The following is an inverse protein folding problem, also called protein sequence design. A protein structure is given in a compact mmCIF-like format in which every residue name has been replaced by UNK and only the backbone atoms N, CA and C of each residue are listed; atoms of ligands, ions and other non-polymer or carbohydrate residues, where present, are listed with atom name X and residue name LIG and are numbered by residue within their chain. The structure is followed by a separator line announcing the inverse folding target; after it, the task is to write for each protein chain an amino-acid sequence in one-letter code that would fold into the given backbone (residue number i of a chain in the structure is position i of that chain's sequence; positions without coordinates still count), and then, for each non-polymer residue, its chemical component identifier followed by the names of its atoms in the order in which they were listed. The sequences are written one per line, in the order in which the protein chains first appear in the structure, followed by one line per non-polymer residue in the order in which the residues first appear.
data_IF_941167449340
#
_entry.id   IF_941167449340
#
_cell.length_a   1.000
_cell.length_b   1.000
_cell.length_c   1.000
_cell.angle_alpha   90.00
_cell.angle_beta   90.00
_cell.angle_gamma   90.00
#
_symmetry.space_group_name_H-M   'P 1'
#
loop_
_entity.id
_entity.type
_entity.pdbx_description
1 polymer ?
#
# COMPACT_ATOMS: atom_id res chain seq x y z
N UNK A 1 -9.94 -9.44 21.74
CA UNK A 1 -8.94 -11.17 22.03
C UNK A 1 -8.86 -10.63 23.50
N UNK A 2 -9.32 -11.52 23.69
CA UNK A 2 -9.19 -11.56 25.51
C UNK A 2 -8.17 -13.12 25.51
N UNK A 3 -7.26 -13.37 24.82
CA UNK A 3 -6.12 -14.62 24.53
C UNK A 3 -6.50 -16.16 25.25
N UNK A 4 -8.12 -16.04 24.82
CA UNK A 4 -8.65 -17.17 25.03
C UNK A 4 -9.50 -17.77 23.34
N UNK A 5 -9.25 -16.54 22.42
CA UNK A 5 -9.99 -16.88 21.23
C UNK A 5 -11.23 -16.36 20.58
N UNK A 6 -11.64 -15.70 22.07
CA UNK A 6 -12.80 -14.36 21.64
C UNK A 6 -12.70 -12.96 21.51
N UNK A 7 -13.24 -12.52 20.97
CA UNK A 7 -13.03 -11.53 19.97
C UNK A 7 -14.11 -10.76 20.45
N UNK A 8 -13.84 -9.10 21.03
CA UNK A 8 -14.67 -8.45 21.01
C UNK A 8 -14.43 -7.46 20.57
N UNK A 9 -15.91 -6.21 20.07
CA UNK A 9 -15.95 -5.36 19.52
C UNK A 9 -15.71 -3.89 20.45
N UNK A 10 -14.73 -3.32 19.89
CA UNK A 10 -14.12 -2.10 20.68
C UNK A 10 -14.82 -0.92 19.59
N UNK A 11 -16.16 -0.35 19.69
CA UNK A 11 -16.70 0.97 19.09
C UNK A 11 -15.48 2.05 19.68
N UNK A 12 -15.57 3.15 18.53
CA UNK A 12 -14.88 4.26 18.57
C UNK A 12 -13.53 4.10 18.67
N UNK A 13 -12.93 2.44 18.67
CA UNK A 13 -10.94 2.80 18.50
C UNK A 13 -10.72 3.00 17.11
N UNK A 14 -11.36 2.67 15.80
CA UNK A 14 -10.76 3.58 14.85
C UNK A 14 -11.65 4.75 14.57
N UNK A 15 -10.71 5.57 13.83
CA UNK A 15 -10.94 6.56 12.64
C UNK A 15 -12.27 6.25 11.92
N UNK A 16 -13.36 7.06 11.20
CA UNK A 16 -14.11 6.85 10.59
C UNK A 16 -13.25 7.26 9.01
N UNK A 17 -13.09 5.85 8.36
CA UNK A 17 -12.62 5.85 6.71
C UNK A 17 -13.15 5.69 5.78
N UNK A 18 -13.48 6.48 4.91
CA UNK A 18 -13.86 6.38 3.49
C UNK A 18 -13.59 5.63 2.54
N UNK A 19 -12.98 4.72 2.54
CA UNK A 19 -12.01 4.03 1.79
C UNK A 19 -12.57 2.40 1.55
N UNK A 20 -12.02 1.69 0.18
CA UNK A 20 -12.29 0.18 0.12
C UNK A 20 -10.53 -0.10 0.48
N UNK A 21 -10.35 -0.51 1.35
CA UNK A 21 -9.07 -1.18 1.97
C UNK A 21 -8.98 -2.33 0.97
N UNK A 22 -7.47 -2.33 0.66
CA UNK A 22 -6.80 -3.35 -0.03
C UNK A 22 -5.80 -4.05 1.12
N UNK A 23 -5.28 -3.45 2.21
CA UNK A 23 -4.13 -3.95 3.12
C UNK A 23 -4.26 -3.28 4.19
N UNK A 24 -3.98 -4.07 6.18
CA UNK A 24 -4.00 -3.64 7.19
C UNK A 24 -2.38 -3.95 7.46
N UNK A 25 -1.77 -3.18 7.76
CA UNK A 25 -0.12 -3.75 8.29
C UNK A 25 0.27 -3.35 9.80
N UNK A 26 0.29 -3.97 10.86
CA UNK A 26 0.70 -3.62 12.22
C UNK A 26 2.16 -3.36 12.43
N UNK A 27 2.13 -2.08 12.54
CA UNK A 27 3.61 -1.42 12.71
C UNK A 27 4.01 -0.43 14.01
N UNK A 28 5.23 -1.04 14.62
CA UNK A 28 5.46 0.04 15.42
C UNK A 28 6.25 1.11 14.54
N UNK A 29 6.13 2.30 14.33
CA UNK A 29 7.07 3.25 13.35
C UNK A 29 7.50 3.76 14.05
N UNK A 30 7.07 4.21 15.50
CA UNK A 30 8.10 5.45 16.13
C UNK A 30 8.63 5.31 17.58
N UNK A 31 8.56 3.81 17.73
CA UNK A 31 9.78 2.91 18.58
C UNK A 31 8.95 2.96 20.50
N UNK A 32 7.46 3.56 20.44
CA UNK A 32 6.90 3.53 21.38
C UNK A 32 6.13 2.30 22.51
N UNK A 33 6.38 0.77 21.29
CA UNK A 33 5.95 -0.22 21.74
C UNK A 33 4.69 -0.63 21.43
N UNK A 34 3.36 0.44 21.28
CA UNK A 34 2.44 0.30 20.79
C UNK A 34 2.53 -0.22 19.20
N UNK A 35 1.20 -0.85 19.08
CA UNK A 35 1.33 -1.00 17.27
C UNK A 35 0.60 -0.17 16.52
N UNK A 36 0.59 0.67 15.79
CA UNK A 36 0.28 1.49 14.98
C UNK A 36 -0.38 0.42 13.73
N UNK A 37 -1.08 1.19 12.90
CA UNK A 37 -1.46 0.77 11.58
C UNK A 37 -1.12 1.46 10.80
N UNK A 38 -0.67 0.68 9.37
CA UNK A 38 -1.16 0.95 8.00
C UNK A 38 -2.15 0.68 7.35
N UNK A 39 -3.02 1.81 6.90
CA UNK A 39 -4.16 1.28 6.01
C UNK A 39 -4.20 1.27 4.65
N UNK A 40 -3.85 0.53 3.81
CA UNK A 40 -3.84 1.21 2.42
C UNK A 40 -4.72 0.58 1.63
N UNK A 41 -5.74 1.92 1.18
CA UNK A 41 -6.25 1.75 0.21
C UNK A 41 -6.24 1.53 -1.19
N UNK A 42 -7.24 0.77 -1.85
CA UNK A 42 -7.58 0.30 -2.85
C UNK A 42 -7.99 0.70 -3.89
N UNK A 43 -9.42 1.83 -3.50
CA UNK A 43 -10.13 2.40 -4.39
C UNK A 43 -10.79 3.55 -3.72
N UNK A 44 -11.28 4.52 -4.30
CA UNK A 44 -11.93 5.59 -4.02
C UNK A 44 -13.60 4.63 -3.76
N UNK A 45 -14.61 4.62 -3.22
CA UNK A 45 -15.76 3.99 -3.60
C UNK A 45 -16.25 4.39 -4.84
N UNK A 46 -17.01 3.93 -5.58
CA UNK A 46 -17.79 4.11 -6.80
C UNK A 46 -16.61 4.62 -7.85
N UNK A 47 -15.05 4.85 -7.53
CA UNK A 47 -14.41 5.64 -8.61
C UNK A 47 -12.92 4.89 -8.61
N UNK A 48 -13.18 3.83 -9.28
CA UNK A 48 -11.97 2.70 -9.03
C UNK A 48 -10.99 3.87 -10.63
N UNK A 49 -9.63 3.56 -10.09
CA UNK A 49 -8.69 4.47 -11.07
C UNK A 49 -8.35 5.61 -10.45
N UNK A 50 -9.08 6.36 -9.65
CA UNK A 50 -8.68 7.44 -8.97
C UNK A 50 -7.90 6.93 -7.68
N UNK A 51 -6.69 7.87 -7.29
CA UNK A 51 -5.68 7.68 -6.28
C UNK A 51 -6.53 7.75 -4.71
N UNK A 52 -6.51 6.73 -4.05
CA UNK A 52 -7.60 6.21 -2.66
C UNK A 52 -6.18 7.01 -1.82
N UNK A 53 -7.22 7.63 -0.69
CA UNK A 53 -6.53 8.12 0.52
C UNK A 53 -5.98 6.63 1.47
N UNK A 54 -4.69 6.27 1.32
CA UNK A 54 -4.00 5.35 2.46
C UNK A 54 -3.81 6.08 3.89
N UNK A 55 -3.90 5.61 4.84
CA UNK A 55 -3.82 6.51 6.38
C UNK A 55 -2.64 5.25 7.10
N UNK A 56 -1.82 6.49 7.56
CA UNK A 56 -1.03 5.66 8.98
C UNK A 56 -1.85 6.27 10.27
N UNK A 57 -2.21 5.19 11.11
CA UNK A 57 -3.25 5.40 12.61
C UNK A 57 -2.41 5.23 13.64
N UNK A 58 -1.91 6.61 14.49
CA UNK A 58 -1.47 6.20 15.58
C UNK A 58 -2.06 5.32 16.74
N UNK A 59 -1.79 4.82 17.36
CA UNK A 59 -1.81 4.04 18.74
C UNK A 59 -1.70 4.55 20.18
N UNK A 60 -2.45 4.72 20.67
CA UNK A 60 -1.74 5.76 22.26
C UNK A 60 -1.79 4.53 22.81
N UNK A 61 -1.33 3.46 22.86
CA UNK A 61 -0.53 2.29 23.41
C UNK A 61 -2.10 1.92 24.29
N UNK A 62 -3.52 1.92 24.20
CA UNK A 62 -4.58 1.44 24.76
C UNK A 62 -5.49 1.23 23.76
N UNK A 63 -5.49 1.37 22.48
CA UNK A 63 -6.04 0.43 21.73
C UNK A 63 -6.94 1.43 21.07
N UNK A 64 -6.57 2.93 21.28
CA UNK A 64 -7.50 3.75 20.63
C UNK A 64 -6.70 4.42 18.96
N UNK A 65 -7.01 4.30 18.12
CA UNK A 65 -6.17 5.53 17.03
C UNK A 65 -6.78 6.73 16.19
N UNK A 66 -5.71 7.15 16.15
CA UNK A 66 -5.89 8.51 15.44
C UNK A 66 -5.13 8.14 14.13
N UNK A 67 -5.55 9.30 12.84
CA UNK A 67 -5.01 9.17 11.73
C UNK A 67 -3.88 10.17 12.14
N UNK A 68 -2.94 9.86 12.00
CA UNK A 68 -1.10 10.57 11.99
C UNK A 68 -1.05 10.68 10.26
N UNK A 69 -1.54 10.47 9.27
CA UNK A 69 -0.95 10.64 7.74
C UNK A 69 -0.71 11.98 7.81
N UNK A 70 -0.58 12.87 7.80
CA UNK A 70 -0.70 13.94 7.22
C UNK A 70 0.53 14.96 7.86
N UNK A 71 1.19 14.13 9.38
CA UNK A 71 2.17 14.68 10.02
C UNK A 71 2.83 13.70 9.42
N UNK A 72 3.00 12.31 9.77
CA UNK A 72 4.05 11.49 10.01
C UNK A 72 4.51 11.05 7.94
N UNK A 73 3.60 10.37 7.20
CA UNK A 73 3.02 10.38 6.29
C UNK A 73 2.50 11.04 4.76
N UNK A 74 2.94 12.14 4.81
CA UNK A 74 1.91 12.96 3.84
C UNK A 74 2.12 12.62 2.62
N UNK A 75 3.03 11.83 2.08
CA UNK A 75 3.22 11.32 0.69
C UNK A 75 2.67 9.87 0.86
N UNK A 76 2.54 9.35 1.46
CA UNK A 76 1.05 7.96 1.79
C UNK A 76 -0.51 8.22 1.32
N UNK A 77 -0.58 9.14 1.63
CA UNK A 77 -1.82 9.80 1.38
C UNK A 77 -2.36 9.60 -0.22
N UNK A 78 -1.75 9.29 -1.32
CA UNK A 78 -2.13 9.37 -2.47
C UNK A 78 -1.10 8.44 -3.17
N UNK A 79 -0.70 7.24 -2.26
CA UNK A 79 0.70 5.95 -2.74
C UNK A 79 0.25 5.72 -3.89
N UNK A 80 -1.51 5.27 -4.13
CA UNK A 80 -1.75 4.32 -5.17
C UNK A 80 -2.38 3.55 -4.58
N UNK A 81 -2.90 2.57 -5.60
CA UNK A 81 -3.96 1.58 -5.34
C UNK A 81 -3.87 0.23 -4.82
N UNK A 82 -3.27 0.89 -3.46
CA UNK A 82 -2.90 -0.78 -2.49
C UNK A 82 -3.60 -2.01 -2.63
N UNK A 83 -3.25 -3.09 -3.10
CA UNK A 83 -3.40 -4.47 -2.76
C UNK A 83 -2.89 -5.18 -1.85
N UNK A 84 -1.64 -5.48 -0.92
CA UNK A 84 -0.67 -5.72 -0.33
C UNK A 84 0.37 -4.93 0.23
N UNK A 85 1.06 -4.68 1.49
CA UNK A 85 1.61 -4.59 1.80
C UNK A 85 2.60 -5.05 3.47
N UNK A 86 3.51 -4.51 3.66
CA UNK A 86 4.36 -5.42 4.86
C UNK A 86 5.51 -4.50 5.21
N UNK A 87 5.94 -4.84 6.38
CA UNK A 87 6.82 -4.41 7.05
C UNK A 87 8.02 -5.03 8.17
N UNK A 88 8.93 -5.25 7.53
CA UNK A 88 10.17 -5.81 8.01
C UNK A 88 11.73 -5.02 7.29
N UNK A 89 12.69 -5.58 7.83
CA UNK A 89 13.98 -4.56 7.59
C UNK A 89 14.56 -5.03 6.37
N UNK A 90 14.34 -4.42 5.81
CA UNK A 90 15.00 -5.38 4.20
C UNK A 90 15.87 -4.45 3.62
N UNK A 91 17.09 -3.59 4.53
CA UNK A 91 18.28 -3.29 4.20
C UNK A 91 18.86 -3.17 4.88
N UNK A 92 18.94 -4.47 5.69
CA UNK A 92 19.66 -5.00 7.45
C UNK A 92 20.28 -3.47 8.23
N UNK A 93 19.61 -2.85 8.18
CA UNK A 93 19.95 -1.77 8.95
C UNK A 93 19.65 -1.85 10.45
N UNK A 94 18.37 -2.59 10.58
CA UNK A 94 18.33 -2.93 12.15
C UNK A 94 16.65 -1.80 12.01
N UNK A 95 16.23 -1.42 11.00
CA UNK A 95 14.87 -1.05 11.37
C UNK A 95 14.08 -1.53 10.45
N UNK A 96 12.82 -1.51 10.54
CA UNK A 96 11.73 -1.86 9.60
C UNK A 96 11.06 -0.72 8.50
N UNK A 97 11.34 -0.95 7.38
CA UNK A 97 10.41 -0.08 6.20
C UNK A 97 9.29 -1.24 5.79
N UNK A 98 8.42 -0.12 5.56
CA UNK A 98 6.63 -0.26 4.93
C UNK A 98 6.90 -0.48 3.36
N UNK A 99 6.92 -1.41 3.07
CA UNK A 99 6.78 -1.92 1.80
C UNK A 99 5.17 -1.65 1.61
N UNK A 100 4.58 -1.54 0.08
CA UNK A 100 4.06 -1.28 -0.48
C UNK A 100 3.65 -2.11 -2.40
N UNK A 101 2.67 -2.21 -2.13
CA UNK A 101 2.18 -2.61 -3.81
C UNK A 101 0.85 -2.96 -3.94
N UNK A 102 1.03 -2.38 -5.44
CA UNK A 102 -1.02 -2.20 -5.54
C UNK A 102 -0.83 -2.14 -7.13
N UNK A 103 -2.45 -2.03 -7.66
CA UNK A 103 -2.27 -2.21 -8.76
C UNK A 103 -2.09 -0.28 -9.75
N UNK A 104 -1.10 -0.69 -11.15
CA UNK A 104 -1.46 0.69 -11.79
C UNK A 104 0.29 0.89 -11.28
N UNK A 105 1.06 0.72 -10.53
CA UNK A 105 1.99 1.42 -9.93
C UNK A 105 2.97 0.30 -9.49
N UNK A 106 4.27 0.96 -9.11
CA UNK A 106 5.62 -0.11 -8.99
C UNK A 106 5.69 -0.27 -7.50
N UNK A 107 6.44 -1.00 -6.96
CA UNK A 107 6.53 -1.49 -5.29
C UNK A 107 7.12 -0.25 -4.91
N UNK A 108 6.91 0.23 -3.62
CA UNK A 108 7.52 1.06 -3.34
C UNK A 108 7.97 0.70 -1.60
N UNK A 109 8.89 1.25 -1.01
CA UNK A 109 9.54 1.13 -0.06
C UNK A 109 9.56 1.91 1.03
N UNK A 110 8.97 2.71 2.08
CA UNK A 110 9.52 3.90 2.56
C UNK A 110 10.11 3.23 4.34
N UNK A 111 10.92 3.95 4.35
CA UNK A 111 11.59 4.31 5.81
C UNK A 111 11.00 5.23 6.70
N UNK A 112 11.10 4.72 7.97
CA UNK A 112 10.75 6.60 8.97
C UNK A 112 11.98 6.98 9.27
N UNK A 113 12.61 8.27 9.12
CA UNK A 113 13.68 9.04 9.36
C UNK A 113 12.97 10.11 10.13
N UNK A 114 13.83 10.28 11.36
CA UNK A 114 13.44 11.19 12.17
C UNK A 114 11.71 11.68 12.54
N UNK A 115 11.17 11.75 11.95
CA UNK A 115 9.93 12.28 11.83
C UNK A 115 8.40 11.63 10.78
N UNK A 116 9.28 11.47 9.99
CA UNK A 116 8.28 10.87 8.74
C UNK A 116 8.67 9.85 8.09
N UNK A 117 7.84 9.31 7.19
CA UNK A 117 8.12 8.09 6.34
C UNK A 117 8.39 9.13 5.08
N UNK A 118 9.73 8.56 4.50
CA UNK A 118 10.28 8.54 3.12
C UNK A 118 10.27 7.63 2.45
N UNK A 119 10.25 7.98 0.94
CA UNK A 119 10.28 7.11 -0.12
C UNK A 119 12.09 6.64 0.18
N UNK A 120 12.22 5.70 -0.17
CA UNK A 120 13.93 4.92 -0.37
C UNK A 120 13.72 4.74 -2.23
N UNK A 121 14.69 4.94 -2.76
CA UNK A 121 14.87 4.55 -3.84
C UNK A 121 16.10 2.98 -4.18
N UNK A 122 15.02 1.99 -4.82
CA UNK A 122 15.96 0.50 -4.70
C UNK A 122 15.84 -0.15 -6.05
N UNK A 123 15.30 0.96 -7.13
CA UNK A 123 15.54 0.40 -8.66
C UNK A 123 14.08 -0.28 -8.89
N UNK A 124 12.94 -0.63 -8.12
CA UNK A 124 11.56 -0.77 -8.32
C UNK A 124 11.05 0.15 -9.10
N UNK A 125 11.20 1.22 -9.22
CA UNK A 125 10.58 2.45 -9.72
C UNK A 125 10.12 2.22 -11.11
N UNK A 126 10.38 1.31 -11.53
CA UNK A 126 10.59 1.00 -13.64
C UNK A 126 9.75 -0.22 -13.23
N UNK A 127 9.67 -1.04 -12.11
CA UNK A 127 8.11 -2.02 -12.31
C UNK A 127 7.10 -1.90 -11.87
N UNK A 128 6.63 -1.06 -13.23
CA UNK A 128 5.21 -0.67 -13.01
C UNK A 128 4.18 -2.00 -13.09
N UNK A 129 3.37 -2.53 -12.41
CA UNK A 129 2.33 -4.00 -12.37
C UNK A 129 1.40 -3.75 -12.01
N UNK A 130 0.59 -4.21 -12.21
CA UNK A 130 -0.72 -4.69 -11.35
C UNK A 130 -0.66 -6.38 -10.63
N UNK A 131 0.13 -5.52 -9.48
CA UNK A 131 0.77 -6.47 -8.22
C UNK A 131 -0.82 -6.77 -7.46
N UNK A 132 -0.46 -8.03 -7.24
CA UNK A 132 -1.80 -8.23 -6.09
C UNK A 132 -1.47 -9.11 -4.43
N UNK A 133 -0.20 -9.24 -4.47
CA UNK A 133 0.52 -9.95 -3.37
C UNK A 133 1.67 -9.69 -2.82
N UNK A 134 2.32 -9.38 -1.69
CA UNK A 134 3.28 -9.27 -1.04
C UNK A 134 3.66 -10.44 -0.10
N UNK A 135 5.06 -11.12 -0.34
CA UNK A 135 5.16 -11.94 1.03
C UNK A 135 6.50 -11.35 1.42
N UNK A 136 7.08 -11.24 2.35
CA UNK A 136 8.44 -10.95 2.89
C UNK A 136 9.47 -12.06 3.67
N UNK A 137 10.18 -12.82 3.41
CA UNK A 137 11.01 -14.08 3.91
C UNK A 137 12.55 -14.22 3.30
N UNK A 138 12.88 -14.87 4.14
CA UNK A 138 14.63 -15.31 3.63
C UNK A 138 14.01 -16.15 2.75
N UNK A 139 13.85 -16.20 1.49
CA UNK A 139 13.80 -17.28 0.46
C UNK A 139 14.75 -17.94 -0.02
N UNK A 140 16.16 -17.47 0.17
CA UNK A 140 17.47 -18.40 -0.36
C UNK A 140 17.90 -18.68 0.85
N UNK A 141 17.84 -18.39 1.76
CA UNK A 141 18.75 -18.76 3.38
C UNK A 141 20.03 -18.23 3.87
N UNK A 142 19.91 -17.10 3.13
CA UNK A 142 21.27 -15.82 3.39
C UNK A 142 21.02 -15.48 4.36
N UNK A 143 20.38 -14.79 5.12
CA UNK A 143 19.76 -14.55 6.18
C UNK A 143 19.28 -12.76 6.06
N UNK A 144 18.96 -12.70 4.90
CA UNK A 144 18.42 -11.29 4.71
C UNK A 144 17.04 -11.38 3.91
N UNK A 145 16.42 -10.51 3.63
CA UNK A 145 14.94 -10.59 3.58
C UNK A 145 14.41 -10.20 2.11
N UNK A 146 13.94 -11.21 1.39
CA UNK A 146 13.21 -10.81 -0.19
C UNK A 146 12.10 -10.45 -0.03
N UNK A 147 11.51 -10.07 -0.88
CA UNK A 147 10.65 -9.61 -1.57
C UNK A 147 10.04 -10.30 -2.59
N UNK A 148 8.76 -11.07 -2.32
CA UNK A 148 8.08 -12.03 -3.56
C UNK A 148 6.74 -11.83 -3.57
N UNK A 149 7.07 -10.94 -4.89
CA UNK A 149 5.67 -10.03 -5.72
C UNK A 149 4.67 -10.90 -6.41
N UNK A 150 3.65 -10.67 -6.08
CA UNK A 150 2.64 -11.48 -7.30
C UNK A 150 1.61 -10.39 -7.64
N UNK A 151 1.79 -10.73 -9.83
CA UNK A 151 1.67 -9.52 -10.26
C UNK A 151 0.91 -10.52 -11.41
N UNK A 152 -0.16 -9.73 -11.78
CA UNK A 152 -1.59 -10.14 -12.48
C UNK A 152 -0.30 -10.53 -14.27
N UNK A 153 0.16 -9.60 -14.58
CA UNK A 153 1.24 -8.89 -15.81
C UNK A 153 0.27 -9.84 -16.70
N UNK A 154 1.11 -11.16 -17.48
CA UNK A 154 1.28 -11.76 -18.90
C UNK A 154 -0.18 -12.45 -18.49
N UNK A 155 -0.95 -12.96 -17.52
CA UNK A 155 -1.64 -13.54 -17.32
C UNK A 155 -3.27 -12.54 -17.57
N UNK A 156 -2.91 -11.40 -17.82
CA UNK A 156 -4.42 -10.63 -18.32
C UNK A 156 -4.42 -10.84 -19.61
N UNK A 157 -5.48 -10.76 -20.06
CA UNK A 157 -5.93 -10.93 -21.52
C UNK A 157 -5.31 -9.75 -22.85
N UNK A 158 -4.85 -8.97 -21.92
CA UNK A 158 -4.07 -7.44 -23.17
C UNK A 158 -2.79 -7.89 -23.15
N UNK A 159 -2.15 -8.85 -22.12
CA UNK A 159 -0.88 -9.40 -22.24
C UNK A 159 0.46 -8.22 -22.62
N UNK A 160 -0.09 -6.98 -21.44
CA UNK A 160 1.48 -6.23 -21.54
C UNK A 160 2.83 -6.34 -21.44
N UNK A 161 3.75 -6.04 -22.08
CA UNK A 161 5.04 -5.87 -22.21
C UNK A 161 5.58 -4.40 -21.76
N UNK A 162 6.93 -4.03 -21.62
CA UNK A 162 8.01 -3.42 -21.52
C UNK A 162 7.82 -1.94 -22.48
N UNK A 163 7.29 -2.84 -23.75
CA UNK A 163 7.42 -2.14 -25.31
C UNK A 163 5.90 -2.16 -25.84
N UNK A 164 4.99 -2.51 -24.95
CA UNK A 164 3.57 -2.53 -25.43
C UNK A 164 2.53 -2.71 -23.95
N UNK A 165 2.66 -1.17 -23.08
CA UNK A 165 2.48 -1.06 -21.49
C UNK A 165 0.56 -1.29 -22.19
N UNK A 166 -0.12 -1.46 -21.37
CA UNK A 166 -1.24 -0.91 -20.99
C UNK A 166 -1.35 0.19 -20.22
N UNK A 167 -2.11 0.89 -20.51
CA UNK A 167 -2.52 2.19 -19.36
C UNK A 167 -4.17 2.37 -19.32
N UNK A 168 -4.44 2.69 -18.10
CA UNK A 168 -5.84 3.40 -17.96
C UNK A 168 -5.73 4.89 -17.92
N UNK A 169 -6.74 5.52 -18.87
CA UNK A 169 -6.59 6.73 -18.56
C UNK A 169 -7.61 7.66 -17.72
N UNK A 170 -7.90 8.07 -17.02
CA UNK A 170 -9.16 8.72 -15.90
C UNK A 170 -9.02 9.81 -16.25
N UNK A 171 -10.47 10.46 -16.42
CA UNK A 171 -10.89 11.86 -16.77
C UNK A 171 -12.62 11.64 -17.20
N UNK A 172 -13.23 13.08 -16.46
CA UNK A 172 -14.10 12.96 -17.05
C UNK A 172 -14.57 13.70 -18.44
N UNK A 173 -14.53 12.68 -19.63
CA UNK A 173 -14.52 12.44 -21.35
C UNK A 173 -15.53 13.37 -21.04
N UNK A 174 -16.74 13.14 -21.14
CA UNK A 174 -18.26 13.67 -21.61
C UNK A 174 -18.80 14.56 -20.93
N UNK A 175 -17.71 14.83 -20.16
CA UNK A 175 -17.97 16.38 -18.61
C UNK A 175 -18.99 16.48 -18.20
N UNK A 176 -19.90 15.10 -17.68
CA UNK A 176 -21.12 14.27 -16.91
C UNK A 176 -20.72 14.59 -15.44
N UNK A 177 -19.82 15.14 -14.94
CA UNK A 177 -19.29 15.13 -13.35
C UNK A 177 -18.92 14.04 -12.75
N UNK A 178 -18.41 12.44 -13.62
CA UNK A 178 -18.35 11.46 -13.15
C UNK A 178 -16.72 11.04 -14.10
N UNK A 179 -16.46 10.40 -13.23
CA UNK A 179 -14.79 10.00 -13.85
C UNK A 179 -15.01 8.95 -14.52
N UNK A 180 -14.70 8.77 -16.00
CA UNK A 180 -14.70 7.86 -16.87
C UNK A 180 -13.45 7.40 -17.00
N UNK A 181 -13.05 5.64 -17.26
CA UNK A 181 -11.94 5.21 -17.23
C UNK A 181 -11.99 4.55 -19.01
N UNK A 182 -10.82 4.88 -19.56
CA UNK A 182 -10.55 4.04 -21.06
C UNK A 182 -9.16 3.06 -20.91
N UNK A 183 -9.18 1.80 -20.93
CA UNK A 183 -8.10 1.11 -20.90
C UNK A 183 -7.71 1.06 -22.61
N UNK A 184 -6.25 1.45 -22.84
CA UNK A 184 -5.53 1.36 -23.79
C UNK A 184 -4.35 0.30 -23.70
N UNK A 185 -3.97 -0.41 -25.35
CA UNK A 185 -2.97 -0.95 -25.18
C UNK A 185 -2.00 -0.42 -26.50
N UNK A 186 -0.73 -0.70 -26.86
CA UNK A 186 0.14 -0.36 -27.43
C UNK A 186 -0.27 -1.45 -28.65
N UNK A 187 -0.31 -1.22 -29.93
CA UNK A 187 -0.64 -2.20 -30.94
C UNK A 187 0.27 -1.64 -32.14
N UNK A 188 1.14 -2.83 -32.89
CA UNK A 188 1.82 -2.95 -33.83
C UNK A 188 0.99 -2.68 -34.80
#
# INVERSE_FOLDING_TARGET
NDGKGNFTLKRGALPILNTNCGAVVPLDYDGDGALDLFVGSRSVPQSYGEDPHSFILHNDGQGNFKDATSTVAPSLSSVGMVTSAGFADVNADGKKELIIVGEWMSPKIYSFKGSKFEEIKTGLENYNGWWQTLTVADADGDGDQDLILGNLGENFYLKPDQEHPVKIWISDFDKNGIADKMLTKTVN
#
